data_IF_138686317473
#
_entry.id   IF_138686317473
#
_cell.length_a   1.000
_cell.length_b   1.000
_cell.length_c   1.000
_cell.angle_alpha   90.00
_cell.angle_beta   90.00
_cell.angle_gamma   90.00
#
_symmetry.space_group_name_H-M   'P 1'
#
loop_
_entity.id
_entity.type
_entity.pdbx_description
1 polymer ?
#
# COMPACT_ATOMS: atom_id res chain seq x y z
N UNK A 1 34.28 52.22 -65.80
CA UNK A 1 32.86 51.46 -65.29
C UNK A 1 33.00 50.51 -64.16
N UNK A 2 32.90 50.92 -63.17
CA UNK A 2 32.86 50.83 -61.37
C UNK A 2 31.94 49.20 -61.87
N UNK A 3 32.54 48.16 -60.81
CA UNK A 3 31.54 47.21 -60.10
C UNK A 3 32.51 46.85 -58.78
N UNK A 4 31.83 47.44 -57.51
CA UNK A 4 32.61 46.76 -56.44
C UNK A 4 32.55 45.51 -55.67
N UNK A 5 33.94 44.74 -55.73
CA UNK A 5 33.96 43.37 -54.85
C UNK A 5 33.71 44.02 -53.30
N UNK A 6 32.31 43.20 -53.14
CA UNK A 6 31.52 42.78 -52.21
C UNK A 6 32.07 41.98 -51.24
N UNK A 7 32.87 42.12 -50.48
CA UNK A 7 33.36 40.60 -49.51
C UNK A 7 32.48 40.75 -48.53
N UNK A 8 31.86 39.50 -48.40
CA UNK A 8 31.40 38.87 -47.00
C UNK A 8 32.05 38.68 -46.14
N UNK A 9 31.87 39.74 -45.17
CA UNK A 9 32.57 39.82 -43.88
C UNK A 9 31.87 38.53 -42.66
N UNK A 10 32.42 37.53 -42.42
CA UNK A 10 31.58 36.48 -41.79
C UNK A 10 31.88 36.93 -40.66
N UNK A 11 31.17 37.38 -39.85
CA UNK A 11 31.37 38.03 -38.53
C UNK A 11 31.30 36.49 -38.13
N UNK A 12 32.32 36.01 -37.54
CA UNK A 12 32.28 34.55 -36.91
C UNK A 12 31.70 34.60 -35.28
N UNK A 13 30.50 34.05 -35.25
CA UNK A 13 29.85 33.42 -34.08
C UNK A 13 30.98 33.35 -33.18
N UNK A 14 31.42 34.16 -31.90
CA UNK A 14 32.06 33.95 -30.60
C UNK A 14 31.71 32.79 -30.22
N UNK A 15 32.07 31.28 -30.31
CA UNK A 15 31.17 30.35 -29.65
C UNK A 15 31.89 30.64 -28.07
N UNK A 16 30.69 30.85 -27.31
CA UNK A 16 30.55 31.16 -25.67
C UNK A 16 30.92 29.83 -25.31
N UNK A 17 32.15 29.10 -24.50
CA UNK A 17 32.24 27.54 -23.71
C UNK A 17 32.07 28.48 -22.60
N UNK A 18 31.46 26.95 -22.03
CA UNK A 18 30.88 26.64 -20.43
C UNK A 18 32.30 27.02 -20.02
N UNK A 19 32.32 27.70 -18.86
CA UNK A 19 33.52 27.86 -17.89
C UNK A 19 33.18 26.26 -16.99
N UNK A 20 34.21 25.93 -16.27
CA UNK A 20 34.33 24.64 -15.14
C UNK A 20 33.74 24.95 -14.41
N UNK A 21 34.07 26.14 -13.42
CA UNK A 21 33.14 26.76 -12.45
C UNK A 21 32.10 26.98 -12.09
N UNK A 22 31.28 27.77 -13.13
CA UNK A 22 29.87 27.59 -13.90
C UNK A 22 29.45 26.21 -14.13
N UNK A 23 29.65 25.64 -14.16
CA UNK A 23 29.10 24.16 -14.05
C UNK A 23 29.34 23.90 -12.62
N UNK A 24 30.32 24.05 -11.71
CA UNK A 24 30.27 23.39 -10.73
C UNK A 24 29.58 24.26 -9.69
N UNK A 25 29.20 25.50 -9.95
CA UNK A 25 28.48 26.21 -9.04
C UNK A 25 26.93 25.97 -9.58
N UNK A 26 26.56 25.68 -10.58
CA UNK A 26 24.87 24.88 -10.73
C UNK A 26 24.95 23.82 -10.22
N UNK A 27 25.56 22.71 -10.36
CA UNK A 27 25.59 21.86 -9.17
C UNK A 27 25.54 21.69 -8.02
N UNK A 28 26.02 22.86 -7.37
CA UNK A 28 26.18 22.44 -6.25
C UNK A 28 24.95 23.44 -5.56
N UNK A 29 24.22 24.50 -6.41
CA UNK A 29 23.02 24.94 -6.07
C UNK A 29 21.77 23.69 -6.51
N UNK A 30 21.80 22.72 -7.58
CA UNK A 30 21.34 21.52 -7.50
C UNK A 30 21.19 20.80 -6.20
N UNK A 31 22.49 20.46 -5.33
CA UNK A 31 22.65 19.60 -4.65
C UNK A 31 21.83 19.73 -3.72
N UNK A 32 22.03 21.47 -3.13
CA UNK A 32 21.63 22.28 -1.71
C UNK A 32 19.72 21.97 -2.50
N UNK A 33 19.36 21.97 -2.99
CA UNK A 33 17.69 22.55 -3.51
C UNK A 33 17.55 20.65 -2.71
N UNK A 34 18.31 19.77 -3.86
CA UNK A 34 17.38 18.20 -3.89
C UNK A 34 17.77 18.21 -2.28
N UNK A 35 18.57 18.39 -1.46
CA UNK A 35 19.00 18.06 -0.03
C UNK A 35 17.68 18.57 0.99
N UNK A 36 16.80 19.63 0.57
CA UNK A 36 15.96 20.06 1.18
C UNK A 36 14.66 19.74 0.80
N UNK A 37 14.44 19.24 -0.62
CA UNK A 37 13.29 19.05 -1.31
C UNK A 37 13.17 17.51 -0.60
N UNK A 38 14.15 16.54 -1.27
CA UNK A 38 13.93 15.10 -1.25
C UNK A 38 13.32 14.48 -0.05
N UNK A 39 14.18 14.97 1.15
CA UNK A 39 13.26 14.16 2.71
C UNK A 39 11.78 14.37 2.84
N UNK A 40 11.52 16.09 2.53
CA UNK A 40 9.53 16.14 2.44
C UNK A 40 8.95 15.53 1.04
N UNK A 41 9.65 15.45 -0.04
CA UNK A 41 9.21 14.58 -0.97
C UNK A 41 8.87 13.04 -0.81
N UNK A 42 9.72 12.11 0.04
CA UNK A 42 9.72 10.99 0.45
C UNK A 42 8.74 10.59 1.49
N UNK A 43 8.34 11.85 1.98
CA UNK A 43 6.88 11.76 3.52
C UNK A 43 6.28 12.26 2.56
N UNK A 44 5.94 12.74 1.81
CA UNK A 44 4.45 13.12 1.20
C UNK A 44 4.13 11.89 0.56
N UNK A 45 4.74 11.16 -0.32
CA UNK A 45 4.94 9.61 -0.83
C UNK A 45 3.94 8.25 0.33
N UNK A 46 4.49 8.82 1.08
CA UNK A 46 4.58 8.17 1.97
C UNK A 46 2.58 8.00 2.55
N UNK A 47 2.80 9.26 2.58
CA UNK A 47 1.41 9.70 3.30
C UNK A 47 0.39 9.85 2.48
N UNK A 48 0.48 9.67 1.34
CA UNK A 48 -0.14 9.24 -0.20
C UNK A 48 -0.15 7.64 0.04
N UNK A 49 0.41 7.01 -0.10
CA UNK A 49 0.07 5.72 0.00
C UNK A 49 -0.74 5.17 1.03
N UNK A 50 -0.57 6.08 2.24
CA UNK A 50 -1.39 5.75 3.37
C UNK A 50 -2.84 6.50 3.11
N UNK A 51 -3.34 7.31 2.34
CA UNK A 51 -4.08 7.90 1.84
C UNK A 51 -5.28 6.97 0.98
N UNK A 52 -4.16 5.92 -0.07
CA UNK A 52 -4.89 5.41 -1.09
C UNK A 52 -5.21 4.01 -0.09
N UNK A 53 -4.47 3.23 0.57
CA UNK A 53 -4.86 2.35 1.48
C UNK A 53 -6.05 2.67 2.53
N UNK A 54 -6.20 3.59 2.91
CA UNK A 54 -8.20 3.69 3.42
C UNK A 54 -8.76 4.05 2.70
N UNK A 55 -8.70 4.40 0.96
CA UNK A 55 -9.35 4.91 0.45
C UNK A 55 -9.69 3.59 -0.03
N UNK A 56 -9.00 2.64 -0.61
CA UNK A 56 -9.17 1.08 -1.14
C UNK A 56 -10.16 0.54 0.11
N UNK A 57 -9.65 0.99 1.18
CA UNK A 57 -10.64 -0.44 2.46
C UNK A 57 -11.62 0.30 2.45
N UNK A 58 -11.93 1.85 2.43
CA UNK A 58 -13.49 2.16 2.37
C UNK A 58 -14.34 1.46 0.94
N UNK A 59 -13.25 0.92 0.25
CA UNK A 59 -14.09 0.42 -0.86
C UNK A 59 -14.49 -0.92 -1.06
N UNK A 60 -13.56 -1.39 -0.34
CA UNK A 60 -13.49 -3.02 -0.02
C UNK A 60 -14.48 -3.56 0.81
N UNK A 61 -14.72 -2.64 2.49
CA UNK A 61 -15.51 -2.51 3.66
C UNK A 61 -17.35 -2.51 2.71
N UNK A 62 -17.33 -1.45 1.97
CA UNK A 62 -18.56 -0.88 0.95
C UNK A 62 -19.06 -2.45 0.19
N UNK A 63 -18.10 -3.08 -0.37
CA UNK A 63 -18.13 -4.32 -0.84
C UNK A 63 -18.25 -5.18 -0.13
N UNK A 64 -17.76 -5.56 0.85
CA UNK A 64 -17.74 -6.79 1.78
C UNK A 64 -19.36 -6.52 2.58
N UNK A 65 -19.59 -5.75 2.73
CA UNK A 65 -21.15 -5.21 3.81
C UNK A 65 -22.03 -5.62 2.51
N UNK A 66 -22.01 -4.95 1.17
CA UNK A 66 -22.96 -5.26 0.52
C UNK A 66 -22.97 -7.09 0.12
N UNK A 67 -21.98 -7.61 0.04
CA UNK A 67 -21.96 -8.96 -0.01
C UNK A 67 -22.49 -9.85 0.98
N UNK A 68 -22.49 -9.25 2.27
CA UNK A 68 -23.05 -9.97 3.70
C UNK A 68 -24.79 -9.28 3.44
N UNK A 69 -25.04 -8.25 2.49
CA UNK A 69 -26.50 -8.13 2.61
C UNK A 69 -27.04 -8.99 1.80
N UNK A 70 -26.42 -9.40 0.24
CA UNK A 70 -26.96 -10.36 -0.87
C UNK A 70 -26.61 -11.36 -0.01
N UNK A 71 -26.13 -12.03 0.73
CA UNK A 71 -25.58 -13.71 1.08
C UNK A 71 -25.97 -13.91 2.18
N UNK A 72 -26.27 -13.06 2.87
CA UNK A 72 -26.18 -13.06 4.26
C UNK A 72 -25.10 -13.68 5.56
N UNK A 73 -24.15 -13.74 4.34
CA UNK A 73 -22.76 -13.96 4.98
C UNK A 73 -21.53 -13.39 4.53
N UNK A 74 -20.19 -13.25 5.38
CA UNK A 74 -19.07 -12.56 4.69
C UNK A 74 -18.64 -13.27 4.03
N UNK A 75 -18.12 -13.15 2.95
CA UNK A 75 -16.92 -13.42 2.03
C UNK A 75 -15.54 -14.49 3.12
N UNK A 76 -15.58 -16.06 2.78
CA UNK A 76 -15.18 -17.03 3.34
C UNK A 76 -13.26 -16.12 3.29
N UNK A 77 -12.68 -16.07 4.49
CA UNK A 77 -10.86 -16.05 4.72
C UNK A 77 -10.49 -17.28 4.78
N UNK A 78 -11.10 -18.48 5.19
CA UNK A 78 -10.72 -19.64 5.36
C UNK A 78 -11.48 -20.83 4.49
N UNK A 79 -11.48 -22.04 4.39
CA UNK A 79 -11.57 -23.17 3.89
C UNK A 79 -12.85 -23.56 4.87
N UNK A 80 -14.29 -23.18 4.00
CA UNK A 80 -15.23 -23.92 5.29
C UNK A 80 -14.92 -25.19 5.87
N UNK A 81 -14.58 -26.21 4.89
CA UNK A 81 -14.31 -27.31 5.30
C UNK A 81 -13.21 -27.70 5.63
N UNK A 82 -12.53 -26.94 6.22
CA UNK A 82 -11.96 -27.25 7.28
C UNK A 82 -12.26 -27.04 9.27
N UNK A 83 -11.87 -27.68 9.68
CA UNK A 83 -13.01 -27.36 11.08
C UNK A 83 -12.04 -26.66 11.66
N UNK A 84 -10.66 -26.80 11.50
CA UNK A 84 -9.54 -25.85 12.74
C UNK A 84 -9.40 -24.42 12.02
N UNK A 85 -9.78 -23.97 10.71
CA UNK A 85 -9.89 -22.78 10.13
C UNK A 85 -8.35 -22.33 9.84
N UNK A 86 -7.66 -22.95 10.15
CA UNK A 86 -6.06 -22.86 9.28
C UNK A 86 -5.82 -23.26 8.20
N UNK A 87 -6.37 -23.72 7.34
CA UNK A 87 -6.57 -24.13 5.89
C UNK A 87 -7.03 -22.87 5.33
N UNK A 88 -6.16 -22.03 4.84
CA UNK A 88 -6.76 -20.76 4.42
C UNK A 88 -6.62 -20.14 2.93
N UNK A 89 -7.92 -19.72 2.72
CA UNK A 89 -8.09 -19.45 1.09
C UNK A 89 -7.39 -18.20 0.61
N UNK A 90 -6.13 -18.63 -0.21
CA UNK A 90 -5.45 -17.40 -0.71
C UNK A 90 -6.07 -16.14 -1.08
N UNK A 91 -4.98 -15.21 -0.89
CA UNK A 91 -5.93 -13.62 -0.28
C UNK A 91 -6.81 -13.42 -1.63
N UNK A 92 -5.82 -13.39 -2.80
CA UNK A 92 -6.47 -12.97 -3.72
C UNK A 92 -7.96 -13.31 -4.10
N UNK A 93 -8.44 -14.63 -3.93
CA UNK A 93 -9.12 -15.24 -4.12
C UNK A 93 -10.21 -15.50 -3.24
N UNK A 94 -10.03 -14.85 -2.06
CA UNK A 94 -10.50 -14.08 -0.82
C UNK A 94 -11.95 -13.17 -1.05
N UNK A 95 -11.09 -11.69 -2.11
CA UNK A 95 -11.63 -10.73 -2.61
C UNK A 95 -11.91 -10.99 -3.88
N UNK A 96 -11.52 -12.46 -4.72
CA UNK A 96 -12.71 -12.42 -6.12
C UNK A 96 -13.90 -13.00 -6.17
N UNK A 97 -14.16 -13.39 -5.26
CA UNK A 97 -15.73 -13.19 -4.63
C UNK A 97 -16.37 -12.31 -5.02
N UNK A 98 -15.90 -11.01 -4.78
CA UNK A 98 -16.60 -9.76 -4.13
C UNK A 98 -16.78 -9.23 -5.95
N UNK A 99 -15.88 -9.85 -6.98
CA UNK A 99 -15.93 -9.21 -8.19
C UNK A 99 -16.27 -9.83 -9.60
N UNK A 100 -16.61 -11.26 -8.89
CA UNK A 100 -17.20 -12.13 -9.61
C UNK A 100 -18.85 -13.41 -8.53
N UNK A 101 -19.39 -13.90 -9.47
CA UNK A 101 -19.94 -13.68 -10.34
C UNK A 101 -21.04 -12.21 -10.77
N UNK A 102 -21.26 -11.74 -9.50
CA UNK A 102 -21.99 -10.79 -9.09
C UNK A 102 -20.67 -9.76 -8.52
N UNK A 103 -20.71 -8.19 -9.29
CA UNK A 103 -19.65 -7.67 -8.75
C UNK A 103 -19.65 -6.11 -7.84
N UNK A 104 -19.49 -6.98 -6.55
CA UNK A 104 -19.72 -5.54 -5.87
C UNK A 104 -18.69 -4.72 -5.66
N UNK A 105 -17.53 -5.20 -6.67
CA UNK A 105 -16.55 -4.22 -7.08
C UNK A 105 -15.67 -4.19 -8.04
N UNK A 106 -15.59 -3.20 -9.43
CA UNK A 106 -14.95 -3.72 -10.31
C UNK A 106 -13.57 -4.31 -10.68
N UNK A 107 -12.61 -4.03 -9.33
CA UNK A 107 -11.03 -4.39 -9.53
C UNK A 107 -10.85 -5.05 -7.78
N UNK A 108 -9.95 -5.86 -7.57
CA UNK A 108 -9.30 -5.84 -6.50
C UNK A 108 -8.30 -5.08 -6.46
N UNK A 109 -8.06 -4.14 -5.07
CA UNK A 109 -7.24 -2.83 -5.24
C UNK A 109 -6.01 -3.96 -4.90
N UNK A 110 -4.61 -3.36 -4.81
CA UNK A 110 -2.93 -3.58 -5.21
C UNK A 110 -2.82 -3.35 -3.70
N UNK A 111 -1.82 -3.82 -2.42
CA UNK A 111 -1.38 -3.02 -1.37
C UNK A 111 0.09 -2.39 -2.04
N UNK A 112 -0.14 -0.59 -2.08
CA UNK A 112 0.73 -0.01 -2.43
C UNK A 112 1.88 0.63 -1.69
N UNK A 113 2.64 -0.66 -0.39
CA UNK A 113 3.18 -0.96 0.19
C UNK A 113 4.23 -2.57 -0.03
N UNK A 114 3.16 -3.07 -1.05
CA UNK A 114 4.11 -4.04 -1.18
C UNK A 114 3.71 -4.15 -3.36
N UNK A 115 5.07 -3.49 -3.35
CA UNK A 115 5.49 -3.28 -4.83
C UNK A 115 6.27 -4.25 -5.28
N UNK A 116 6.69 -5.00 -5.10
CA UNK A 116 7.24 -6.43 -5.17
C UNK A 116 6.43 -7.79 -6.31
N UNK A 117 7.10 -8.10 -7.29
CA UNK A 117 6.04 -8.98 -7.98
C UNK A 117 6.83 -10.50 -7.59
N UNK A 118 5.47 -10.99 -6.10
CA UNK A 118 6.09 -12.18 -5.94
C UNK A 118 5.13 -12.91 -6.55
N UNK A 119 5.62 -14.33 -6.78
CA UNK A 119 5.07 -15.01 -7.70
C UNK A 119 3.84 -15.62 -6.15
N UNK A 120 2.68 -15.86 -6.95
CA UNK A 120 1.51 -16.11 -5.90
C UNK A 120 1.41 -17.37 -4.80
N UNK A 121 2.75 -18.22 -4.98
CA UNK A 121 3.19 -19.28 -3.55
C UNK A 121 3.49 -18.63 -2.72
N UNK A 122 4.78 -17.36 -2.74
CA UNK A 122 4.86 -16.37 -1.94
C UNK A 122 3.78 -15.14 -0.96
N UNK A 123 3.50 -14.82 -2.06
CA UNK A 123 2.25 -14.08 -1.37
C UNK A 123 1.27 -15.15 -0.59
N UNK A 124 1.09 -16.41 -0.41
CA UNK A 124 0.38 -17.13 0.40
C UNK A 124 0.70 -17.09 1.66
N UNK A 125 1.93 -17.11 1.72
CA UNK A 125 3.02 -17.73 2.73
C UNK A 125 3.51 -16.15 3.46
N UNK A 126 2.66 -15.15 2.55
CA UNK A 126 3.21 -13.77 3.20
C UNK A 126 1.62 -13.13 4.03
N UNK A 127 0.81 -13.94 3.80
CA UNK A 127 -0.74 -13.49 4.18
C UNK A 127 -1.00 -12.14 2.95
N UNK A 128 -1.21 -12.06 1.79
CA UNK A 128 -1.31 -11.35 1.43
C UNK A 128 -0.35 -10.17 0.90
N UNK A 129 0.98 -10.32 0.20
CA UNK A 129 2.00 -9.90 0.16
C UNK A 129 1.95 -8.70 -1.66
N UNK A 130 0.84 -8.44 -1.85
CA UNK A 130 0.18 -8.19 -3.13
C UNK A 130 -1.22 -7.27 -3.05
N UNK A 131 -1.98 -7.67 -1.92
CA UNK A 131 -3.38 -7.24 -2.05
C UNK A 131 -3.73 -6.86 -0.44
N UNK A 132 -4.82 -6.67 0.02
CA UNK A 132 -5.15 -6.36 1.51
C UNK A 132 -4.99 -7.95 2.02
N UNK A 133 -4.71 -7.97 3.67
CA UNK A 133 -5.25 -8.99 4.43
C UNK A 133 -6.37 -8.87 4.81
N UNK A 134 -7.21 -9.99 4.90
CA UNK A 134 -8.91 -9.92 5.07
C UNK A 134 -8.75 -11.28 5.93
N UNK A 135 -9.54 -11.09 7.22
CA UNK A 135 -10.21 -12.37 7.93
C UNK A 135 -11.79 -11.55 8.12
N UNK A 136 -12.48 -12.95 8.67
CA UNK A 136 -13.83 -12.45 9.13
C UNK A 136 -13.72 -13.93 10.07
N UNK A 137 -14.84 -13.83 11.37
CA UNK A 137 -15.03 -14.27 12.54
C UNK A 137 -15.75 -16.26 12.23
N UNK A 138 -16.43 -16.19 11.00
CA UNK A 138 -17.33 -17.55 10.74
C UNK A 138 -16.20 -18.53 10.70
N UNK A 139 -15.31 -17.96 9.64
CA UNK A 139 -14.45 -19.22 8.68
C UNK A 139 -12.84 -19.19 9.27
N UNK A 140 -12.86 -17.69 9.95
CA UNK A 140 -11.62 -17.73 10.74
C UNK A 140 -11.07 -18.20 11.82
N UNK A 141 -12.22 -18.41 12.26
CA UNK A 141 -12.59 -18.47 13.61
C UNK A 141 -11.50 -17.50 14.82
N UNK A 142 -11.29 -15.77 14.39
CA UNK A 142 -11.09 -15.12 15.24
C UNK A 142 -11.26 -15.18 16.90
N UNK A 143 -12.72 -15.68 16.99
CA UNK A 143 -12.81 -15.64 18.40
C UNK A 143 -12.25 -16.82 19.44
N UNK A 144 -11.68 -17.86 18.72
CA UNK A 144 -10.81 -18.76 19.88
C UNK A 144 -9.42 -18.86 19.75
N UNK A 145 -9.85 -18.57 20.93
CA UNK A 145 -7.97 -18.74 21.46
C UNK A 145 -7.09 -19.81 21.37
N UNK A 146 -5.42 -19.49 20.73
CA UNK A 146 -4.79 -18.60 21.42
C UNK A 146 -4.20 -17.51 19.91
N UNK A 147 -5.06 -17.81 18.84
CA UNK A 147 -4.81 -17.26 17.60
C UNK A 147 -5.89 -15.97 17.42
N UNK A 148 -7.11 -15.55 17.96
CA UNK A 148 -8.05 -14.63 17.99
C UNK A 148 -6.77 -13.10 18.28
N UNK A 149 -7.07 -11.77 17.23
CA UNK A 149 -6.39 -10.67 17.13
C UNK A 149 -7.51 -9.97 18.33
N UNK A 150 -6.87 -9.20 18.93
CA UNK A 150 -7.33 -7.80 20.31
C UNK A 150 -8.95 -8.01 20.56
N UNK A 151 -9.10 -7.96 21.71
CA UNK A 151 -10.53 -7.16 21.95
C UNK A 151 -11.11 -6.51 20.95
N UNK A 152 -10.45 -5.72 20.12
CA UNK A 152 -11.28 -4.71 18.99
C UNK A 152 -11.65 -5.77 18.04
N UNK A 153 -11.15 -6.62 17.78
CA UNK A 153 -11.18 -7.92 17.15
C UNK A 153 -12.44 -8.63 17.58
N UNK A 154 -12.73 -8.62 18.40
CA UNK A 154 -13.94 -9.42 19.15
C UNK A 154 -14.86 -9.07 18.95
N UNK A 155 -15.23 -7.59 18.95
CA UNK A 155 -16.03 -6.83 18.85
C UNK A 155 -16.49 -6.45 17.59
N UNK A 156 -15.79 -6.70 15.97
CA UNK A 156 -15.95 -6.54 14.41
C UNK A 156 -16.36 -8.50 14.03
N UNK A 157 -17.19 -8.34 13.58
CA UNK A 157 -16.97 -9.37 12.36
C UNK A 157 -16.20 -9.65 11.04
N UNK A 158 -15.23 -8.44 11.47
CA UNK A 158 -14.61 -8.87 10.05
C UNK A 158 -13.09 -7.60 10.32
N UNK A 159 -12.24 -7.55 9.69
CA UNK A 159 -11.14 -6.74 9.70
C UNK A 159 -10.30 -7.14 8.19
N UNK A 160 -9.51 -5.61 7.69
CA UNK A 160 -8.53 -5.73 6.55
C UNK A 160 -7.43 -5.19 7.06
N UNK A 161 -6.47 -5.01 6.62
CA UNK A 161 -5.62 -4.66 6.91
C UNK A 161 -4.28 -4.77 6.35
N UNK A 162 -3.02 -3.71 6.30
CA UNK A 162 -1.61 -3.31 5.45
C UNK A 162 -1.18 -3.61 6.53
N UNK A 163 0.23 -4.09 5.98
CA UNK A 163 1.05 -3.85 7.11
C UNK A 163 1.87 -2.57 6.46
N UNK A 164 1.82 -1.81 6.27
CA UNK A 164 1.88 -0.61 5.69
C UNK A 164 3.73 -0.08 5.65
N UNK A 165 4.34 1.18 6.42
CA UNK A 165 5.32 1.43 6.08
C UNK A 165 6.57 0.85 6.41
N UNK A 166 6.47 0.05 7.55
CA UNK A 166 7.24 -0.18 7.56
C UNK A 166 7.14 -1.88 7.31
N UNK A 167 6.24 -2.74 6.61
CA UNK A 167 6.30 -3.65 6.04
C UNK A 167 6.40 -4.84 7.09
N UNK A 168 6.00 -4.63 8.27
CA UNK A 168 7.34 -5.69 9.26
C UNK A 168 5.04 -6.17 9.72
N UNK A 169 5.06 -6.99 10.27
CA UNK A 169 3.74 -7.44 11.19
C UNK A 169 3.69 -7.36 12.35
N UNK A 170 3.56 -5.85 12.85
CA UNK A 170 3.64 -5.67 14.14
C UNK A 170 2.17 -5.70 15.15
N UNK A 171 2.36 -6.96 15.87
CA UNK A 171 1.62 -7.91 16.52
C UNK A 171 2.32 -7.96 17.94
N UNK A 172 1.43 -7.25 18.96
CA UNK A 172 1.81 -7.97 20.55
C UNK A 172 1.45 -8.84 21.01
N UNK A 173 1.81 -9.77 21.57
CA UNK A 173 1.22 -10.80 22.31
C UNK A 173 0.90 -10.43 23.62
N UNK A 174 -0.42 -10.28 23.86
CA UNK A 174 -1.02 -9.61 24.99
C UNK A 174 -1.82 -10.87 25.92
N UNK A 175 -1.28 -11.94 26.77
CA UNK A 175 -1.32 -13.03 27.34
C UNK A 175 -1.76 -14.20 26.07
N UNK A 176 -3.03 -14.35 25.70
CA UNK A 176 -3.74 -15.56 25.16
C UNK A 176 -3.91 -14.33 23.19
N UNK A 177 -3.84 -13.79 23.21
CA UNK A 177 -4.31 -13.07 21.97
C UNK A 177 -3.24 -11.83 21.06
N UNK A 178 -3.32 -11.81 20.04
CA UNK A 178 -2.17 -11.22 19.18
C UNK A 178 -2.93 -9.59 19.26
N UNK A 179 -2.45 -8.36 19.35
CA UNK A 179 -2.80 -7.28 19.32
C UNK A 179 -2.17 -6.85 18.12
N UNK A 180 -2.95 -6.31 17.10
CA UNK A 180 -2.16 -5.86 15.98
C UNK A 180 -1.98 -4.10 16.32
N UNK A 181 -0.80 -3.86 16.27
CA UNK A 181 -0.16 -2.11 16.65
C UNK A 181 -1.25 -1.32 15.75
N UNK A 182 -1.99 -0.43 15.65
CA UNK A 182 -2.96 0.53 14.76
C UNK A 182 -1.69 1.69 14.37
N UNK A 183 -1.38 1.53 13.24
CA UNK A 183 -1.00 2.52 12.30
C UNK A 183 -1.66 4.23 12.84
N UNK A 184 -0.43 4.92 13.29
CA UNK A 184 -0.75 6.04 13.88
C UNK A 184 0.04 7.37 13.62
N UNK A 185 -0.08 7.97 12.44
CA UNK A 185 0.02 9.12 11.53
C UNK A 185 1.01 10.40 12.51
N UNK A 186 0.12 10.31 13.47
CA UNK A 186 1.15 10.80 14.68
C UNK A 186 2.56 10.54 15.52
N UNK A 187 2.48 9.50 15.12
CA UNK A 187 3.76 8.97 15.58
C UNK A 187 5.22 9.16 14.55
N UNK A 188 4.57 9.85 13.41
CA UNK A 188 5.79 10.29 12.74
C UNK A 188 5.50 9.44 11.19
N UNK A 189 6.03 9.62 9.87
CA UNK A 189 6.51 8.98 8.92
C UNK A 189 6.25 7.17 8.61
N UNK A 190 7.44 6.77 9.75
CA UNK A 190 7.84 6.07 10.39
C UNK A 190 6.93 5.39 11.58
N UNK A 191 5.45 5.30 11.14
CA UNK A 191 4.61 4.41 12.14
C UNK A 191 5.18 2.60 12.23
N UNK A 192 5.59 2.21 13.45
CA UNK A 192 5.91 1.11 13.36
C UNK A 192 4.24 0.08 13.89
N UNK A 193 3.28 0.05 12.70
CA UNK A 193 2.00 -0.20 12.33
C UNK A 193 1.33 -0.48 11.49
N UNK A 194 0.39 -1.17 11.78
CA UNK A 194 -0.51 -1.43 10.36
C UNK A 194 -1.68 -0.75 10.42
N UNK A 195 -2.20 -0.59 8.80
CA UNK A 195 -3.21 0.32 8.62
C UNK A 195 -4.45 -0.51 8.78
N UNK A 196 -5.44 -0.68 9.69
CA UNK A 196 -6.48 -2.09 9.87
C UNK A 196 -7.48 -0.92 10.01
N UNK A 197 -8.58 -1.31 8.95
CA UNK A 197 -10.29 -1.26 9.15
C UNK A 197 -10.94 -2.54 9.37
N UNK A 198 -11.89 -2.21 11.21
CA UNK A 198 -12.81 -3.12 11.47
C UNK A 198 -13.86 -2.42 10.92
N UNK A 199 -14.47 -4.04 10.64
CA UNK A 199 -16.30 -3.95 10.30
C UNK A 199 -16.87 -3.93 11.12
N UNK A 200 -18.37 -4.13 11.45
CA UNK A 200 -19.39 -3.50 12.55
C UNK A 200 -18.94 -5.11 13.25
#
# INVERSE_FOLDING_TARGET
MFLLSGSPSSRGAKRQGFTLIELLIVIAIILILIAIALPNFLEAQLRARVTRVQGDFRSLATAIESYKSEYGKYPPASNPADPNGRERIQVVKRFAILTTPIAFMTSIPTDPFFDQDLPLSIVSDLWGAKVYNYFERETSKLSTPPWGPEPQVQHSWWFIHSLGPDLDYDALTVGAFYSIIPYAATNGTRSSGDIIRYGP
#
